data_IF_714696747913
#
_entry.id   IF_714696747913
#
_cell.length_a   1.000
_cell.length_b   1.000
_cell.length_c   1.000
_cell.angle_alpha   90.00
_cell.angle_beta   90.00
_cell.angle_gamma   90.00
#
_symmetry.space_group_name_H-M   'P 1'
#
loop_
_entity.id
_entity.type
_entity.pdbx_description
1 polymer ?
#
# COMPACT_ATOMS: atom_id res chain seq x y z
N UNK A 1 -29.96 -3.23 45.45
CA UNK A 1 -30.24 -3.40 43.65
C UNK A 1 -29.50 -2.06 43.10
N UNK A 2 -28.41 -2.75 42.82
CA UNK A 2 -27.52 -1.51 41.90
C UNK A 2 -26.77 -2.44 40.89
N UNK A 3 -27.30 -3.04 39.77
CA UNK A 3 -26.66 -3.67 38.70
C UNK A 3 -26.68 -3.20 37.27
N UNK A 4 -26.90 -1.61 37.41
CA UNK A 4 -26.73 -0.61 36.23
C UNK A 4 -25.33 -0.22 35.48
N UNK A 5 -24.46 -0.42 36.37
CA UNK A 5 -23.24 0.10 35.51
C UNK A 5 -21.94 -0.33 35.03
N UNK A 6 -22.14 -2.30 35.22
CA UNK A 6 -20.84 -3.20 34.21
C UNK A 6 -21.95 -3.14 32.73
N UNK A 7 -22.18 -2.65 32.50
CA UNK A 7 -23.42 -3.08 31.04
C UNK A 7 -22.52 -2.02 29.59
N UNK A 8 -22.29 -1.13 30.14
CA UNK A 8 -22.06 0.31 29.20
C UNK A 8 -20.54 0.08 28.84
N UNK A 9 -19.92 -1.02 29.44
CA UNK A 9 -18.52 -0.65 28.73
C UNK A 9 -18.10 -1.85 27.99
N UNK A 10 -19.28 -2.72 27.97
CA UNK A 10 -19.03 -3.73 26.62
C UNK A 10 -19.58 -3.67 25.08
N UNK A 11 -20.06 -2.86 25.08
CA UNK A 11 -21.07 -1.83 23.85
C UNK A 11 -19.94 -1.28 23.25
N UNK A 12 -19.50 -0.37 23.50
CA UNK A 12 -17.93 0.41 23.07
C UNK A 12 -16.95 -0.31 21.99
N UNK A 13 -16.53 -1.77 22.74
CA UNK A 13 -15.14 -2.13 21.81
C UNK A 13 -15.94 -3.16 20.47
N UNK A 14 -17.20 -3.02 20.34
CA UNK A 14 -17.80 -3.23 18.84
C UNK A 14 -17.94 -2.80 17.87
N UNK A 15 -17.54 -1.18 17.89
CA UNK A 15 -17.71 -0.75 16.74
C UNK A 15 -16.69 -0.31 15.82
N UNK A 16 -15.15 -0.53 16.29
CA UNK A 16 -14.34 -0.54 15.74
C UNK A 16 -13.49 -1.74 14.65
N UNK A 17 -14.65 -2.65 14.49
CA UNK A 17 -13.68 -4.09 13.88
C UNK A 17 -14.15 -3.93 12.60
N UNK A 18 -14.82 -2.70 11.98
CA UNK A 18 -15.49 -2.97 10.32
C UNK A 18 -14.52 -2.13 9.27
N UNK A 19 -13.27 -2.16 9.36
CA UNK A 19 -12.44 -2.16 8.93
C UNK A 19 -11.03 -2.81 8.52
N UNK A 20 -10.73 -4.32 9.18
CA UNK A 20 -9.76 -5.04 9.02
C UNK A 20 -9.94 -6.19 8.30
N UNK A 21 -8.95 -5.80 6.92
CA UNK A 21 -9.36 -6.48 5.78
C UNK A 21 -8.99 -8.33 6.01
N UNK A 22 -9.33 -9.16 4.94
CA UNK A 22 -9.68 -10.52 5.50
C UNK A 22 -8.02 -10.88 5.44
N UNK A 23 -7.38 -9.94 5.42
CA UNK A 23 -5.87 -10.71 5.33
C UNK A 23 -5.32 -10.07 7.22
N UNK A 24 -5.51 -9.09 7.63
CA UNK A 24 -5.87 -8.37 8.86
C UNK A 24 -6.44 -9.54 9.69
N UNK A 25 -7.47 -10.10 9.51
CA UNK A 25 -8.31 -10.65 10.46
C UNK A 25 -7.36 -12.56 10.90
N UNK A 26 -7.44 -12.44 9.33
CA UNK A 26 -6.44 -13.74 9.16
C UNK A 26 -4.94 -14.22 9.62
N UNK A 27 -4.20 -13.16 9.92
CA UNK A 27 -2.89 -12.82 10.53
C UNK A 27 -3.11 -12.57 11.85
N UNK A 28 -4.17 -12.26 12.44
CA UNK A 28 -4.23 -11.81 13.70
C UNK A 28 -4.53 -13.85 14.44
N UNK A 29 -5.91 -14.42 13.86
CA UNK A 29 -5.84 -15.55 14.41
C UNK A 29 -4.67 -16.69 14.25
N UNK A 30 -3.53 -16.22 13.90
CA UNK A 30 -2.36 -17.39 13.57
C UNK A 30 -1.17 -16.44 14.73
N UNK A 31 -1.23 -15.11 14.91
CA UNK A 31 -0.90 -14.77 15.93
C UNK A 31 -0.82 -14.97 17.35
N UNK A 32 -2.30 -15.07 17.68
CA UNK A 32 -2.86 -15.40 18.61
C UNK A 32 -2.99 -16.96 18.90
N UNK A 33 -3.05 -17.80 18.32
CA UNK A 33 -2.77 -19.28 18.26
C UNK A 33 -1.45 -19.93 18.59
N UNK A 34 -0.22 -18.91 18.12
CA UNK A 34 0.95 -19.70 17.91
C UNK A 34 1.81 -19.08 19.57
N UNK A 35 1.08 -17.52 20.25
CA UNK A 35 1.21 -17.33 21.58
C UNK A 35 1.08 -18.12 22.43
N UNK A 36 -0.39 -18.63 22.38
CA UNK A 36 -0.05 -20.04 22.86
C UNK A 36 -0.03 -21.08 23.18
N UNK A 37 0.94 -21.37 22.28
CA UNK A 37 1.83 -23.05 21.98
C UNK A 37 3.19 -22.88 22.08
N UNK A 38 3.42 -21.64 22.12
CA UNK A 38 5.27 -21.71 21.88
C UNK A 38 6.12 -22.44 23.35
N UNK A 39 6.64 -23.48 23.32
CA UNK A 39 7.39 -24.07 24.29
C UNK A 39 8.31 -24.49 24.19
N UNK A 40 9.26 -23.58 22.73
CA UNK A 40 10.84 -23.90 22.52
C UNK A 40 10.86 -22.68 21.94
N UNK A 41 12.90 -22.53 22.07
CA UNK A 41 12.98 -21.07 21.60
C UNK A 41 12.79 -20.98 20.20
N UNK A 42 13.11 -21.54 19.70
CA UNK A 42 12.50 -21.44 18.29
C UNK A 42 10.92 -21.46 18.21
N UNK A 43 9.88 -21.80 18.42
CA UNK A 43 8.74 -21.39 18.60
C UNK A 43 8.27 -20.03 19.26
N UNK A 44 8.92 -19.59 20.20
CA UNK A 44 8.72 -18.46 20.64
C UNK A 44 9.63 -17.15 19.81
N UNK A 45 10.56 -17.39 19.03
CA UNK A 45 11.15 -16.46 17.94
C UNK A 45 9.95 -16.25 16.81
N UNK A 46 9.38 -17.41 16.56
CA UNK A 46 8.24 -17.36 15.95
C UNK A 46 7.16 -16.58 15.98
N UNK A 47 6.90 -17.05 17.24
CA UNK A 47 5.76 -15.94 18.07
C UNK A 47 5.56 -14.80 17.72
N UNK A 48 6.73 -14.58 18.48
CA UNK A 48 7.49 -13.26 18.56
C UNK A 48 7.47 -12.19 16.67
N UNK A 49 7.95 -13.02 16.01
CA UNK A 49 7.32 -12.64 14.77
C UNK A 49 6.28 -12.53 13.90
N UNK A 50 5.60 -13.27 14.53
CA UNK A 50 4.29 -13.39 14.26
C UNK A 50 3.62 -11.83 15.03
N UNK A 51 3.51 -11.89 16.01
CA UNK A 51 3.47 -10.44 17.07
C UNK A 51 3.56 -9.01 16.25
N UNK A 52 5.30 -9.44 15.70
CA UNK A 52 5.81 -8.58 15.19
C UNK A 52 5.01 -7.99 13.82
N UNK A 53 4.45 -8.90 13.17
CA UNK A 53 3.91 -8.67 12.05
C UNK A 53 2.74 -8.33 11.63
N UNK A 54 2.13 -8.77 13.39
CA UNK A 54 0.46 -8.06 13.06
C UNK A 54 0.05 -7.13 13.87
N UNK A 55 1.66 -6.38 14.70
CA UNK A 55 1.32 -5.13 15.09
C UNK A 55 1.17 -4.27 14.25
N UNK A 56 0.02 -3.17 14.39
CA UNK A 56 -0.09 -2.39 13.61
C UNK A 56 0.71 -0.77 13.74
N UNK A 57 1.03 -0.16 12.21
CA UNK A 57 2.07 1.41 13.18
C UNK A 57 1.03 2.01 13.90
N UNK A 58 1.57 2.54 14.11
CA UNK A 58 1.15 4.34 14.56
C UNK A 58 0.55 4.64 13.72
N UNK A 59 -0.55 5.84 13.53
CA UNK A 59 -1.25 6.58 12.59
C UNK A 59 -0.66 7.76 12.36
N UNK A 60 -0.39 7.55 10.92
CA UNK A 60 0.05 9.08 10.41
C UNK A 60 -0.75 9.89 9.78
N UNK A 61 -0.77 11.14 9.59
CA UNK A 61 -1.20 12.59 9.21
C UNK A 61 -1.02 12.34 7.79
N UNK A 62 -1.51 12.96 6.85
CA UNK A 62 -1.61 12.93 5.27
C UNK A 62 0.01 14.00 4.68
N UNK A 63 0.49 14.64 5.19
CA UNK A 63 1.62 15.04 4.95
C UNK A 63 2.98 14.39 5.63
N UNK A 64 2.55 13.36 6.48
CA UNK A 64 3.64 12.69 6.65
C UNK A 64 4.53 11.61 5.82
N UNK A 65 3.78 12.04 4.67
CA UNK A 65 4.47 11.10 3.27
C UNK A 65 4.27 11.89 2.01
N UNK A 66 5.79 11.79 1.37
CA UNK A 66 5.57 13.08 0.08
C UNK A 66 5.51 11.29 -0.90
N UNK A 67 4.44 11.34 -1.27
CA UNK A 67 3.72 10.75 -2.53
C UNK A 67 5.05 10.81 -3.89
N UNK A 68 5.06 11.76 -4.09
CA UNK A 68 5.95 12.28 -5.67
C UNK A 68 6.85 11.34 -6.31
N UNK A 69 7.93 11.00 -5.19
CA UNK A 69 8.86 9.80 -6.20
C UNK A 69 8.42 8.98 -6.47
N UNK A 70 7.02 8.27 -5.60
CA UNK A 70 6.66 6.94 -5.47
C UNK A 70 5.63 6.82 -6.91
N UNK A 71 4.61 7.69 -7.18
CA UNK A 71 3.49 8.08 -8.20
C UNK A 71 4.84 8.35 -9.46
N UNK A 72 5.63 9.10 -9.31
CA UNK A 72 6.52 8.93 -10.58
C UNK A 72 6.88 7.47 -11.04
N UNK A 73 7.82 6.38 -10.49
CA UNK A 73 8.34 5.49 -11.01
C UNK A 73 6.76 4.88 -11.70
N UNK A 74 5.60 4.94 -11.52
CA UNK A 74 4.69 4.22 -11.60
C UNK A 74 4.41 4.79 -13.20
N UNK A 75 5.12 5.83 -13.38
CA UNK A 75 4.73 6.33 -14.62
C UNK A 75 5.90 6.08 -16.21
N UNK A 76 5.46 5.53 -16.73
CA UNK A 76 5.92 4.77 -18.51
C UNK A 76 7.39 5.33 -18.61
N UNK A 77 8.38 4.36 -18.24
CA UNK A 77 10.02 4.73 -18.45
C UNK A 77 10.63 5.66 -20.06
N UNK A 78 8.98 5.17 -21.08
CA UNK A 78 8.97 5.88 -21.98
C UNK A 78 8.88 7.39 -22.18
N UNK A 79 8.35 8.22 -21.21
CA UNK A 79 8.17 9.27 -20.77
C UNK A 79 7.06 9.67 -21.87
N UNK A 80 6.08 9.31 -22.30
CA UNK A 80 4.71 9.82 -22.77
C UNK A 80 3.50 10.14 -22.05
N UNK A 81 4.07 9.41 -20.70
CA UNK A 81 3.15 10.53 -19.64
C UNK A 81 3.73 11.29 -18.82
N UNK A 82 3.41 12.02 -18.55
CA UNK A 82 3.79 13.22 -17.37
C UNK A 82 3.07 13.48 -16.18
N UNK A 83 3.53 13.69 -14.53
CA UNK A 83 3.08 13.62 -13.85
C UNK A 83 2.82 15.61 -13.47
N UNK A 84 1.80 15.81 -13.46
CA UNK A 84 1.64 17.29 -13.38
C UNK A 84 1.14 17.54 -11.72
N UNK A 85 0.52 17.23 -11.23
CA UNK A 85 0.09 16.96 -9.36
C UNK A 85 0.33 15.82 -8.87
N UNK A 86 0.29 15.74 -7.53
CA UNK A 86 -0.17 14.78 -7.05
C UNK A 86 -0.59 15.31 -5.17
N UNK A 87 -1.30 14.71 -4.52
CA UNK A 87 -2.11 14.50 -3.44
C UNK A 87 -2.05 13.50 -2.85
N UNK A 88 -1.50 13.37 -1.32
CA UNK A 88 -1.42 12.09 -0.75
C UNK A 88 -2.98 12.50 0.29
N UNK A 89 -3.22 11.66 0.24
CA UNK A 89 -4.75 11.32 1.48
C UNK A 89 -3.97 11.46 2.81
N UNK A 90 -4.58 10.49 3.71
CA UNK A 90 -4.42 10.58 4.96
C UNK A 90 -3.84 8.84 4.80
N UNK A 91 -2.78 8.55 5.77
CA UNK A 91 -2.24 6.68 5.52
C UNK A 91 -3.10 6.35 6.04
N UNK A 92 -3.47 5.26 5.91
CA UNK A 92 -4.16 3.77 6.53
C UNK A 92 -3.11 2.45 6.95
N UNK A 93 -3.03 2.91 8.63
CA UNK A 93 -2.44 1.63 8.80
C UNK A 93 -2.59 0.22 8.48
N UNK A 94 -1.97 -0.64 8.14
CA UNK A 94 -2.48 -2.20 7.60
C UNK A 94 -1.01 -3.12 7.97
N UNK A 95 -1.91 -4.52 8.16
CA UNK A 95 -1.04 -5.53 7.70
C UNK A 95 -0.99 -6.00 6.40
N UNK A 96 0.11 -5.61 5.73
CA UNK A 96 0.34 -5.81 4.06
C UNK A 96 1.31 -7.21 3.97
N UNK A 97 0.94 -7.80 2.90
CA UNK A 97 1.46 -8.85 2.14
C UNK A 97 2.79 -8.61 2.14
N UNK A 98 3.65 -9.05 2.50
CA UNK A 98 5.25 -8.68 2.42
C UNK A 98 5.67 -9.44 0.58
N UNK A 99 6.55 -8.32 0.04
CA UNK A 99 7.02 -8.99 -1.23
C UNK A 99 7.77 -10.01 -0.89
N UNK A 100 8.05 -10.72 -2.32
CA UNK A 100 9.72 -12.01 -2.17
C UNK A 100 10.46 -11.68 -1.74
N UNK A 101 11.36 -10.43 -2.25
CA UNK A 101 12.51 -9.81 -1.42
C UNK A 101 12.55 -9.85 -0.03
N UNK A 102 11.56 -9.23 0.84
CA UNK A 102 10.95 -9.30 2.03
C UNK A 102 10.41 -10.38 3.18
N UNK A 103 10.59 -11.47 2.46
CA UNK A 103 10.09 -12.70 3.19
C UNK A 103 10.95 -12.82 4.00
N UNK A 104 10.64 -13.48 4.79
CA UNK A 104 11.74 -14.76 5.69
C UNK A 104 11.57 -15.72 4.93
N UNK A 105 12.33 -16.75 4.69
CA UNK A 105 12.34 -18.02 3.81
C UNK A 105 11.92 -19.16 4.71
N UNK A 106 11.86 -18.98 5.93
CA UNK A 106 11.77 -20.04 6.82
C UNK A 106 10.39 -20.10 7.09
N UNK A 107 9.90 -21.85 7.03
CA UNK A 107 8.70 -22.40 7.19
C UNK A 107 7.90 -21.82 8.09
N UNK A 108 6.46 -21.23 7.97
CA UNK A 108 5.96 -21.04 9.05
C UNK A 108 5.80 -19.30 9.57
N UNK A 109 6.90 -19.10 9.10
CA UNK A 109 7.17 -17.39 9.39
C UNK A 109 5.85 -16.59 8.31
N UNK A 110 5.60 -15.34 8.89
CA UNK A 110 4.79 -14.31 8.63
C UNK A 110 5.45 -14.13 7.19
N UNK A 111 4.76 -14.05 6.71
CA UNK A 111 4.79 -13.75 4.85
C UNK A 111 3.91 -12.17 4.82
N UNK A 112 3.63 -11.51 5.85
CA UNK A 112 2.99 -10.16 5.80
C UNK A 112 3.61 -9.28 6.76
N UNK A 113 3.38 -7.93 6.80
CA UNK A 113 4.40 -7.04 7.62
C UNK A 113 3.39 -5.58 7.99
N UNK A 114 3.82 -5.12 9.15
CA UNK A 114 2.92 -3.76 9.50
C UNK A 114 3.20 -2.55 7.99
N UNK A 115 2.72 -1.68 7.88
CA UNK A 115 3.05 -1.00 6.85
C UNK A 115 1.72 0.06 6.94
N UNK A 116 1.24 0.58 5.65
CA UNK A 116 0.69 1.69 5.56
C UNK A 116 0.50 1.52 3.71
N UNK A 117 -1.49 1.67 3.57
CA UNK A 117 -1.63 2.15 2.55
C UNK A 117 -1.88 3.64 2.00
N UNK A 118 -1.36 4.23 1.10
CA UNK A 118 -1.24 5.14 0.82
C UNK A 118 -2.13 5.90 0.19
N UNK A 119 -3.36 6.31 0.02
CA UNK A 119 -4.16 6.56 -0.96
C UNK A 119 -3.50 7.81 -1.76
N UNK A 120 -3.53 8.20 -3.03
CA UNK A 120 -3.24 9.64 -3.50
C UNK A 120 -4.40 9.82 -4.65
N UNK A 121 -4.12 10.83 -5.18
CA UNK A 121 -4.81 11.54 -6.36
C UNK A 121 -3.16 12.31 -6.91
N UNK A 122 -3.28 11.49 -8.36
CA UNK A 122 -2.48 12.18 -9.27
C UNK A 122 -3.12 12.87 -10.93
N UNK A 123 -2.98 14.00 -10.87
CA UNK A 123 -2.91 14.65 -12.20
C UNK A 123 -1.73 14.12 -13.41
N UNK A 124 -2.35 13.15 -14.70
CA UNK A 124 -1.32 13.12 -15.24
C UNK A 124 -1.61 13.71 -16.48
N UNK A 125 -0.78 13.77 -17.76
CA UNK A 125 -1.17 14.51 -19.06
C UNK A 125 -0.37 13.53 -19.91
N UNK A 126 -1.08 13.07 -21.10
CA UNK A 126 0.00 12.81 -22.32
C UNK A 126 0.52 13.46 -23.14
N UNK A 127 1.58 13.27 -23.09
CA UNK A 127 2.85 13.78 -23.95
C UNK A 127 3.15 12.60 -25.06
N UNK A 128 2.42 12.49 -26.34
CA UNK A 128 2.60 12.00 -27.21
C UNK A 128 4.31 11.74 -27.51
N UNK A 129 4.93 10.77 -27.76
CA UNK A 129 6.35 10.52 -28.42
C UNK A 129 6.29 10.14 -29.62
N UNK A 130 7.08 10.78 -30.43
CA UNK A 130 6.42 10.70 -31.75
C UNK A 130 6.80 9.28 -32.42
N UNK A 131 6.30 8.57 -33.84
CA UNK A 131 5.97 9.44 -34.95
C UNK A 131 4.65 9.11 -35.77
N UNK A 132 4.01 10.05 -36.70
CA UNK A 132 2.81 9.76 -37.56
C UNK A 132 2.05 11.01 -37.96
N UNK A 133 1.48 10.90 -39.28
CA UNK A 133 1.12 12.58 -39.26
C UNK A 133 0.25 12.94 -38.36
N UNK A 134 -0.76 11.62 -37.82
CA UNK A 134 -2.09 11.25 -37.21
C UNK A 134 -2.13 11.15 -35.96
N UNK A 135 -1.39 12.17 -34.94
CA UNK A 135 -1.36 11.72 -33.29
C UNK A 135 -2.90 10.84 -32.80
N UNK A 136 -2.40 9.61 -31.99
CA UNK A 136 -3.94 9.18 -31.94
C UNK A 136 -5.04 10.40 -30.95
N UNK A 137 -6.12 10.48 -31.77
CA UNK A 137 -6.87 11.71 -31.22
C UNK A 137 -7.41 11.00 -29.50
N UNK A 138 -6.99 9.79 -29.18
CA UNK A 138 -7.83 9.19 -27.78
C UNK A 138 -7.08 8.13 -27.43
N UNK A 139 -6.33 7.80 -26.74
CA UNK A 139 -6.09 6.66 -25.80
C UNK A 139 -6.83 5.89 -24.80
N UNK A 140 -6.82 5.15 -23.97
CA UNK A 140 -7.14 4.29 -22.68
C UNK A 140 -6.24 4.24 -21.59
N UNK A 141 -6.40 5.31 -20.83
CA UNK A 141 -5.41 4.87 -19.62
C UNK A 141 -5.83 4.21 -18.34
N UNK A 142 -4.82 3.24 -18.52
CA UNK A 142 -5.16 1.97 -17.84
C UNK A 142 -4.82 2.44 -16.50
N UNK A 143 -6.01 1.90 -15.43
CA UNK A 143 -5.57 2.53 -13.92
C UNK A 143 -4.97 0.93 -13.41
N UNK A 144 -3.90 1.26 -12.61
CA UNK A 144 -3.89 0.07 -11.65
C UNK A 144 -4.77 -0.56 -11.17
N UNK A 145 -5.09 -1.79 -10.75
CA UNK A 145 -6.16 -2.79 -10.48
C UNK A 145 -5.62 -3.04 -9.08
N UNK A 146 -6.42 -3.70 -8.16
CA UNK A 146 -5.94 -3.99 -6.73
C UNK A 146 -4.62 -5.35 -7.33
N UNK A 147 -5.37 -5.89 -8.52
CA UNK A 147 -4.37 -7.48 -8.60
C UNK A 147 -2.93 -6.78 -9.28
N UNK A 148 -2.84 -5.37 -10.04
CA UNK A 148 -1.97 -4.41 -10.92
C UNK A 148 -1.43 -3.54 -10.41
N UNK A 149 -2.19 -3.07 -9.05
CA UNK A 149 -1.18 -1.71 -8.88
C UNK A 149 0.25 -1.71 -8.50
N UNK A 150 0.90 -2.90 -8.80
CA UNK A 150 2.56 -3.04 -9.14
C UNK A 150 2.83 -2.92 -10.73
N UNK A 151 1.72 -2.47 -11.69
CA UNK A 151 2.12 -2.67 -13.07
C UNK A 151 1.99 -1.09 -13.44
N UNK A 152 1.86 0.09 -12.74
CA UNK A 152 1.91 1.30 -13.06
C UNK A 152 0.96 2.05 -14.31
N UNK A 153 1.00 3.03 -14.63
CA UNK A 153 0.06 4.10 -15.49
C UNK A 153 0.88 3.56 -16.96
N UNK A 154 -0.11 3.14 -18.06
CA UNK A 154 0.38 3.10 -19.19
C UNK A 154 -0.85 2.96 -20.09
N UNK A 155 -0.94 3.69 -21.23
CA UNK A 155 -2.11 4.17 -22.35
C UNK A 155 -1.68 3.04 -23.22
N UNK A 156 -3.16 2.07 -23.57
CA UNK A 156 -3.55 1.38 -24.62
C UNK A 156 -4.67 1.30 -24.87
N UNK A 157 -4.68 1.41 -26.58
CA UNK A 157 -5.49 1.11 -27.71
C UNK A 157 -6.98 0.04 -27.19
N UNK A 158 -5.75 -1.23 -27.07
CA UNK A 158 -6.51 -2.67 -26.40
C UNK A 158 -6.81 -2.44 -24.66
N UNK A 159 -8.28 -2.77 -25.00
CA UNK A 159 -8.66 -2.64 -23.44
C UNK A 159 -8.84 -4.17 -23.22
N UNK A 160 -7.59 -4.14 -21.84
CA UNK A 160 -6.71 -5.64 -21.47
C UNK A 160 -8.01 -5.88 -20.14
N UNK A 161 -9.25 -5.09 -19.93
CA UNK A 161 -9.89 -5.56 -18.70
C UNK A 161 -9.66 -4.48 -17.67
N UNK A 162 -10.03 -3.76 -16.70
CA UNK A 162 -9.93 -2.86 -15.73
C UNK A 162 -10.34 -1.62 -15.79
N UNK A 163 -10.15 -0.95 -14.69
CA UNK A 163 -11.10 0.40 -14.60
C UNK A 163 -9.80 1.27 -16.10
N UNK A 164 -10.34 2.23 -17.32
CA UNK A 164 -9.90 2.74 -17.93
C UNK A 164 -10.48 4.04 -17.84
N UNK A 165 -9.51 5.08 -18.56
CA UNK A 165 -10.08 6.55 -18.26
C UNK A 165 -9.58 7.18 -19.63
N UNK A 166 -10.40 7.49 -20.59
CA UNK A 166 -9.73 8.25 -22.00
C UNK A 166 -9.03 9.27 -21.85
N UNK A 167 -7.72 9.24 -22.85
CA UNK A 167 -7.16 10.39 -22.38
C UNK A 167 -6.93 10.87 -23.68
N UNK A 168 -6.70 12.58 -23.82
CA UNK A 168 -6.42 12.96 -24.58
C UNK A 168 -5.14 13.82 -25.21
N UNK A 169 -4.34 13.45 -25.86
CA UNK A 169 -3.15 14.15 -25.84
C UNK A 169 -3.26 16.08 -25.39
N UNK A 170 -1.78 16.15 -24.93
CA UNK A 170 -2.30 17.47 -23.36
C UNK A 170 -3.20 17.74 -22.62
N UNK A 171 -4.09 16.68 -22.41
CA UNK A 171 -5.25 16.57 -21.68
C UNK A 171 -5.24 16.27 -20.12
N UNK A 172 -5.11 17.33 -19.35
CA UNK A 172 -5.29 16.76 -17.81
C UNK A 172 -6.25 15.74 -17.75
N UNK A 173 -5.75 14.41 -16.82
CA UNK A 173 -7.23 13.58 -16.38
C UNK A 173 -6.48 13.33 -14.84
N UNK A 174 -7.52 13.43 -14.14
CA UNK A 174 -7.34 13.09 -12.26
C UNK A 174 -7.79 11.55 -12.70
N UNK A 175 -6.53 11.15 -11.64
CA UNK A 175 -6.29 9.57 -11.27
C UNK A 175 -6.02 9.33 -9.76
N UNK A 176 -6.78 8.12 -9.26
CA UNK A 176 -6.97 7.69 -8.11
C UNK A 176 -5.87 6.64 -7.81
N UNK A 177 -4.98 6.59 -7.14
CA UNK A 177 -3.93 5.34 -6.56
C UNK A 177 -3.49 4.98 -5.67
N UNK A 178 -3.14 3.39 -4.99
CA UNK A 178 -2.61 3.54 -3.78
C UNK A 178 -1.50 3.03 -3.40
N UNK A 179 -0.24 3.54 -2.97
CA UNK A 179 0.88 3.27 -2.76
C UNK A 179 0.91 2.40 -1.23
N UNK A 180 1.89 1.53 -1.17
CA UNK A 180 2.17 0.56 0.19
C UNK A 180 3.75 1.01 0.33
N UNK A 181 3.63 1.26 1.92
CA UNK A 181 4.93 1.73 2.51
C UNK A 181 5.15 0.44 3.52
N UNK A 182 5.93 -0.39 3.54
CA UNK A 182 6.12 -1.19 4.83
C UNK A 182 7.15 -0.15 6.15
N UNK A 183 6.77 -0.51 7.00
CA UNK A 183 7.80 0.06 8.42
C UNK A 183 8.65 -0.78 8.52
N UNK A 184 10.02 -0.53 8.36
CA UNK A 184 10.73 -0.88 8.66
C UNK A 184 11.06 -1.78 10.30
N UNK A 185 11.68 -2.81 9.87
CA UNK A 185 11.50 -3.64 10.98
C UNK A 185 12.69 -3.18 12.36
N UNK A 186 13.73 -2.36 11.82
CA UNK A 186 14.78 -2.03 12.55
C UNK A 186 14.45 -1.16 13.81
N UNK A 187 14.11 -1.88 14.71
CA UNK A 187 14.25 -0.97 15.91
C UNK A 187 14.47 -0.19 16.52
N UNK A 188 13.80 0.71 15.99
CA UNK A 188 13.80 2.27 16.68
C UNK A 188 15.08 3.57 15.70
N UNK A 189 15.74 2.69 15.06
CA UNK A 189 16.93 3.16 14.91
C UNK A 189 17.07 4.43 13.88
N UNK A 190 16.07 4.65 13.04
CA UNK A 190 15.78 5.40 11.50
C UNK A 190 14.51 5.66 10.58
N UNK A 191 13.54 6.33 11.10
CA UNK A 191 12.77 6.92 10.22
C UNK A 191 12.85 6.80 8.51
N UNK A 192 12.38 5.72 7.93
CA UNK A 192 11.53 5.66 6.71
C UNK A 192 10.79 4.45 6.40
N UNK A 193 9.72 5.10 5.27
CA UNK A 193 8.56 4.39 4.65
C UNK A 193 9.78 3.02 4.04
N UNK A 194 9.34 1.93 3.74
CA UNK A 194 9.92 1.19 2.72
C UNK A 194 8.66 1.18 1.61
N UNK A 195 9.01 2.46 0.28
CA UNK A 195 7.92 2.45 -0.84
C UNK A 195 7.79 0.76 -1.41
N UNK A 196 7.06 0.04 -1.70
CA UNK A 196 7.54 -0.74 -2.57
C UNK A 196 7.69 -0.98 -3.89
N UNK A 197 8.96 -1.66 -4.33
CA UNK A 197 9.61 -1.44 -5.48
C UNK A 197 8.49 -1.28 -6.96
N UNK A 198 8.07 -0.21 -7.51
CA UNK A 198 7.80 -0.05 -8.63
C UNK A 198 9.14 -0.39 -9.70
N UNK A 199 9.02 -1.45 -10.40
CA UNK A 199 9.75 -2.29 -11.54
C UNK A 199 11.43 -2.57 -10.72
N UNK A 200 11.38 -3.39 -9.48
CA UNK A 200 12.45 -3.32 -8.67
C UNK A 200 13.24 -3.01 -7.77
N UNK A 201 12.70 -1.57 -8.00
CA UNK A 201 13.34 -0.69 -7.08
C UNK A 201 12.98 0.11 -6.05
N UNK A 202 14.15 -0.47 -5.00
CA UNK A 202 13.37 -0.13 -3.50
C UNK A 202 13.39 1.15 -2.82
N UNK A 203 12.51 2.40 -2.80
CA UNK A 203 12.58 3.63 -2.22
C UNK A 203 12.31 3.32 -0.62
N UNK A 204 13.26 4.22 0.07
CA UNK A 204 12.99 4.32 1.11
C UNK A 204 12.52 6.11 1.27
N UNK A 205 11.08 6.45 1.70
CA UNK A 205 10.41 7.81 1.72
C UNK A 205 11.13 8.09 3.30
N UNK A 206 11.72 9.37 3.45
CA UNK A 206 11.96 9.85 4.87
C UNK A 206 10.34 10.20 5.34
N UNK A 207 10.00 10.08 6.29
CA UNK A 207 9.15 10.21 7.26
C UNK A 207 8.69 11.99 7.39
N UNK A 208 8.03 12.81 7.04
CA UNK A 208 8.27 14.33 7.24
C UNK A 208 8.26 14.10 8.86
N UNK A 209 8.91 14.89 9.66
CA UNK A 209 8.03 14.88 10.77
C UNK A 209 7.65 15.64 11.77
#
# INVERSE_FOLDING_TARGET
MNHSTRYLALLALSLATSCQSKEDKAAAQIADALQTSAESPTEQAKADAWKAATTLPPALTASAVNVQPGVAQMLPEEGYLELISVTSQTPVAAILALPAGLRNAQRGYPKVGPGYRIPFEAVLRWKPMGFGKTKPGVGKLQLPTVRDSLRGFFISEIDRGGKVVPMRPAQPVKVQGVLYAYASPDEGKGTGLLTYPYRGLQISLPLAN
#
